data_IF_221862902835
#
_entry.id   IF_221862902835
#
_cell.length_a   1.000
_cell.length_b   1.000
_cell.length_c   1.000
_cell.angle_alpha   90.00
_cell.angle_beta   90.00
_cell.angle_gamma   90.00
#
_symmetry.space_group_name_H-M   'P 1'
#
loop_
_entity.id
_entity.type
_entity.pdbx_description
1 polymer ?
#
# COMPACT_ATOMS: atom_id res chain seq x y z
N UNK A 1 22.17 63.40 3.29
CA UNK A 1 22.88 61.88 4.16
C UNK A 1 23.62 62.81 5.42
N UNK A 2 22.49 62.03 6.24
CA UNK A 2 23.19 61.96 7.87
C UNK A 2 24.34 60.74 8.12
N UNK A 3 25.06 60.54 8.58
CA UNK A 3 25.85 59.15 8.99
C UNK A 3 25.48 58.91 10.56
N UNK A 4 24.92 57.71 10.33
CA UNK A 4 24.64 56.96 11.82
C UNK A 4 25.86 56.40 12.15
N UNK A 5 25.60 56.54 13.70
CA UNK A 5 27.42 56.63 14.47
C UNK A 5 27.45 55.21 14.65
N UNK A 6 28.53 54.92 14.04
CA UNK A 6 29.25 53.32 14.53
C UNK A 6 29.02 53.16 15.77
N UNK A 7 28.84 52.60 16.91
CA UNK A 7 28.59 52.22 18.27
C UNK A 7 29.82 50.81 18.92
N UNK A 8 30.82 50.42 18.98
CA UNK A 8 31.89 49.64 19.20
C UNK A 8 31.40 49.06 21.04
N UNK A 9 30.30 48.08 20.44
CA UNK A 9 29.87 46.94 22.09
C UNK A 9 30.30 46.33 21.70
N UNK A 10 31.99 46.18 21.57
CA UNK A 10 33.27 45.31 21.93
C UNK A 10 32.44 44.09 23.32
N UNK A 11 31.17 43.26 23.19
CA UNK A 11 30.89 42.38 23.89
C UNK A 11 30.55 41.19 23.27
N UNK A 12 31.16 39.93 23.20
CA UNK A 12 30.89 38.85 22.39
C UNK A 12 29.46 38.06 23.14
N UNK A 13 28.73 38.20 22.58
CA UNK A 13 26.99 37.80 22.51
C UNK A 13 27.11 36.60 22.88
N UNK A 14 27.59 35.65 23.53
CA UNK A 14 27.85 33.95 23.76
C UNK A 14 26.42 33.25 23.49
N UNK A 15 25.96 32.75 22.46
CA UNK A 15 24.93 32.53 22.26
C UNK A 15 24.73 31.41 23.57
N UNK A 16 23.71 31.53 24.74
CA UNK A 16 23.14 29.98 25.17
C UNK A 16 23.04 29.11 24.97
N UNK A 17 22.82 28.64 23.88
CA UNK A 17 22.12 27.38 23.26
C UNK A 17 23.48 26.28 23.26
N UNK A 18 24.60 26.47 23.42
CA UNK A 18 25.41 25.46 23.75
C UNK A 18 24.91 24.75 25.18
N UNK A 19 24.12 24.67 25.93
CA UNK A 19 23.63 23.95 27.10
C UNK A 19 22.03 23.34 27.06
N UNK A 20 21.76 23.16 25.47
CA UNK A 20 20.36 22.42 25.56
C UNK A 20 20.96 21.40 24.83
N UNK A 21 21.15 19.77 26.16
CA UNK A 21 21.48 18.81 25.48
C UNK A 21 19.69 17.92 25.12
N UNK A 22 20.14 17.73 23.53
CA UNK A 22 19.22 17.12 22.49
C UNK A 22 18.21 16.30 22.94
N UNK A 23 17.88 16.40 24.83
CA UNK A 23 17.03 14.88 25.90
C UNK A 23 16.20 15.44 26.27
N UNK A 24 15.45 16.71 26.41
CA UNK A 24 15.26 17.50 27.63
C UNK A 24 13.28 17.63 26.89
N UNK A 25 12.38 17.09 27.80
CA UNK A 25 11.34 16.99 27.36
C UNK A 25 10.25 17.86 27.10
N UNK A 26 10.93 18.36 26.04
CA UNK A 26 10.04 19.44 25.41
C UNK A 26 8.70 19.70 25.63
N UNK A 27 8.06 18.25 25.86
CA UNK A 27 6.34 18.70 25.74
C UNK A 27 5.78 18.86 27.10
N UNK A 28 6.41 18.83 28.30
CA UNK A 28 6.21 19.22 29.87
C UNK A 28 6.03 20.10 30.26
N UNK A 29 6.54 21.25 29.53
CA UNK A 29 6.77 22.91 29.70
C UNK A 29 6.24 24.14 28.65
N UNK A 30 5.30 24.34 29.90
CA UNK A 30 3.90 25.24 28.86
C UNK A 30 4.48 26.28 28.08
N UNK A 31 6.00 27.04 28.56
CA UNK A 31 6.11 28.51 27.88
C UNK A 31 6.54 27.62 26.29
N UNK A 32 7.66 26.65 25.91
CA UNK A 32 8.13 26.81 24.91
C UNK A 32 6.71 25.87 23.67
N UNK A 33 6.12 24.71 24.72
CA UNK A 33 5.24 24.34 23.63
C UNK A 33 4.18 25.52 22.62
N UNK A 34 4.50 26.80 23.76
CA UNK A 34 3.30 28.43 22.78
C UNK A 34 4.68 28.58 21.44
N UNK A 35 5.62 29.04 22.04
CA UNK A 35 6.81 29.06 20.55
C UNK A 35 6.14 28.29 19.43
N UNK A 36 6.47 26.64 19.79
CA UNK A 36 5.90 26.07 18.75
C UNK A 36 5.16 26.02 17.72
N UNK A 37 3.67 26.00 18.38
CA UNK A 37 2.37 26.55 17.77
C UNK A 37 2.47 27.84 17.52
N UNK A 38 2.97 28.97 17.34
CA UNK A 38 3.56 30.37 16.97
C UNK A 38 4.37 29.92 15.74
N UNK A 39 4.86 29.12 15.02
CA UNK A 39 6.01 28.83 13.82
C UNK A 39 7.19 28.81 14.00
N UNK A 40 7.96 29.84 15.03
CA UNK A 40 9.04 29.31 15.80
C UNK A 40 9.68 28.63 15.63
N UNK A 41 9.39 27.11 15.16
CA UNK A 41 10.21 25.89 15.06
C UNK A 41 9.31 24.98 13.89
N UNK A 42 9.47 25.56 12.99
CA UNK A 42 10.27 24.51 11.44
C UNK A 42 11.49 25.29 10.83
N UNK A 43 12.03 25.31 11.45
CA UNK A 43 13.57 25.94 11.02
C UNK A 43 13.86 25.48 9.45
N UNK A 44 13.92 24.02 9.59
CA UNK A 44 14.24 22.99 8.50
C UNK A 44 13.83 23.31 7.23
N UNK A 45 12.20 23.44 7.75
CA UNK A 45 11.37 23.26 6.29
C UNK A 45 10.96 25.10 5.55
N UNK A 46 11.18 25.75 6.12
CA UNK A 46 11.40 27.51 6.31
C UNK A 46 12.97 27.55 5.79
N UNK A 47 14.05 27.08 6.11
CA UNK A 47 15.47 27.07 5.53
C UNK A 47 15.51 26.75 3.85
N UNK A 48 14.84 24.99 3.92
CA UNK A 48 14.84 24.62 2.89
C UNK A 48 14.27 25.40 1.29
N UNK A 49 12.81 26.12 1.93
CA UNK A 49 12.21 26.97 0.91
C UNK A 49 12.68 28.23 0.78
N UNK A 50 13.52 28.61 1.45
CA UNK A 50 14.36 29.86 1.29
C UNK A 50 15.48 29.99 0.60
N UNK A 51 16.39 28.66 1.18
CA UNK A 51 17.63 28.60 0.83
C UNK A 51 17.45 27.86 -0.67
N UNK A 52 16.46 26.62 -1.32
CA UNK A 52 16.61 26.22 -2.76
C UNK A 52 15.86 26.79 -2.90
N UNK A 53 16.20 27.38 -4.87
CA UNK A 53 15.53 28.02 -5.62
C UNK A 53 14.39 26.64 -5.99
N UNK A 54 13.32 27.60 -6.42
CA UNK A 54 11.88 27.07 -6.93
C UNK A 54 12.51 26.15 -8.29
N UNK A 55 13.78 26.21 -9.02
CA UNK A 55 13.91 25.91 -10.19
C UNK A 55 14.83 24.06 -9.50
N UNK A 56 15.21 24.34 -8.02
CA UNK A 56 15.96 23.24 -7.56
C UNK A 56 14.98 22.60 -7.18
N UNK A 57 13.87 22.29 -6.55
CA UNK A 57 12.32 22.04 -5.98
C UNK A 57 11.94 21.59 -7.37
N UNK A 58 11.88 22.01 -8.53
CA UNK A 58 11.02 21.43 -9.74
C UNK A 58 12.10 20.52 -10.09
N UNK A 59 13.45 20.62 -9.82
CA UNK A 59 14.16 19.38 -10.48
C UNK A 59 14.46 18.24 -9.71
N UNK A 60 13.54 18.36 -8.42
CA UNK A 60 13.49 16.91 -7.45
C UNK A 60 11.75 16.33 -7.96
N UNK A 61 11.07 16.84 -8.31
CA UNK A 61 9.69 16.61 -8.91
C UNK A 61 10.22 16.41 -10.75
N UNK A 62 10.87 15.64 -10.83
CA UNK A 62 11.12 14.91 -12.11
C UNK A 62 9.52 14.37 -12.65
N UNK A 63 8.74 15.59 -13.12
CA UNK A 63 7.86 14.62 -13.96
C UNK A 63 7.61 14.19 -14.41
N UNK A 64 8.93 14.05 -15.52
CA UNK A 64 9.53 12.80 -16.38
C UNK A 64 9.31 11.45 -15.71
N UNK A 65 9.75 11.17 -14.68
CA UNK A 65 10.04 10.00 -13.87
C UNK A 65 9.19 9.07 -13.64
N UNK A 66 7.43 10.41 -13.11
CA UNK A 66 6.23 10.14 -13.02
C UNK A 66 5.81 9.57 -14.53
N UNK A 67 6.07 10.23 -15.11
CA UNK A 67 5.14 10.19 -17.11
C UNK A 67 5.93 8.61 -17.25
N UNK A 68 7.02 8.47 -17.47
CA UNK A 68 7.52 7.02 -17.87
C UNK A 68 6.69 5.84 -16.73
N UNK A 69 6.61 6.08 -15.84
CA UNK A 69 5.88 5.11 -14.73
C UNK A 69 4.59 4.94 -14.77
N UNK A 70 3.83 5.87 -15.55
CA UNK A 70 2.31 6.04 -15.81
C UNK A 70 2.42 5.16 -17.15
N UNK A 71 2.96 5.79 -17.90
CA UNK A 71 2.85 5.34 -19.34
C UNK A 71 3.01 3.27 -19.09
N UNK A 72 4.05 2.86 -18.17
CA UNK A 72 4.47 1.74 -18.39
C UNK A 72 3.33 0.89 -17.60
N UNK A 73 2.61 1.26 -16.46
CA UNK A 73 1.50 0.81 -16.08
C UNK A 73 0.42 1.17 -16.69
N UNK A 74 0.04 2.06 -17.64
CA UNK A 74 -1.37 2.00 -18.85
C UNK A 74 -0.83 1.07 -19.66
N UNK A 75 0.29 0.20 -20.20
CA UNK A 75 0.74 -0.66 -20.84
C UNK A 75 0.49 -2.10 -20.01
N UNK A 76 0.99 -2.16 -18.52
CA UNK A 76 0.70 -3.51 -17.92
C UNK A 76 -0.70 -3.76 -18.21
N UNK A 77 -1.72 -2.32 -17.48
CA UNK A 77 -3.05 -3.24 -17.39
C UNK A 77 -3.69 -3.13 -18.87
N UNK A 78 -3.41 -2.70 -20.01
CA UNK A 78 -3.84 -2.95 -21.29
C UNK A 78 -3.47 -4.71 -21.41
N UNK A 79 -2.16 -5.17 -21.29
CA UNK A 79 -1.91 -6.59 -20.96
C UNK A 79 -3.05 -7.51 -20.59
N UNK A 80 -2.97 -7.19 -19.23
CA UNK A 80 -3.24 -7.91 -17.98
C UNK A 80 -5.25 -7.68 -19.03
N UNK A 81 -5.50 -6.62 -18.99
CA UNK A 81 -7.14 -7.00 -19.57
C UNK A 81 -7.43 -7.53 -20.90
N UNK A 82 -6.39 -7.57 -21.72
CA UNK A 82 -6.13 -8.15 -23.02
C UNK A 82 -6.51 -10.39 -22.29
N UNK A 83 -5.25 -10.58 -21.48
CA UNK A 83 -5.31 -11.94 -20.74
C UNK A 83 -6.93 -11.93 -20.23
N UNK A 84 -6.94 -11.52 -19.71
CA UNK A 84 -8.29 -11.32 -18.63
C UNK A 84 -9.37 -12.05 -19.85
N UNK A 85 -9.72 -11.20 -20.94
CA UNK A 85 -10.70 -11.47 -21.83
C UNK A 85 -10.83 -12.53 -22.66
N UNK A 86 -8.80 -13.06 -22.71
CA UNK A 86 -8.81 -14.63 -22.81
C UNK A 86 -9.54 -15.88 -21.61
N UNK A 87 -9.23 -15.13 -20.96
CA UNK A 87 -9.37 -16.37 -19.73
C UNK A 87 -11.33 -16.10 -19.80
N UNK A 88 -11.60 -15.48 -19.62
CA UNK A 88 -13.03 -15.32 -19.73
C UNK A 88 -13.58 -15.91 -20.97
N UNK A 89 -13.41 -15.70 -21.92
CA UNK A 89 -13.88 -16.63 -22.92
C UNK A 89 -13.54 -18.03 -23.47
N UNK A 90 -12.25 -18.58 -22.44
CA UNK A 90 -11.79 -20.19 -22.38
C UNK A 90 -12.86 -20.48 -21.38
N UNK A 91 -13.07 -19.89 -19.92
CA UNK A 91 -14.02 -19.68 -19.01
C UNK A 91 -15.88 -20.93 -19.14
N UNK A 92 -15.87 -19.59 -20.58
CA UNK A 92 -17.45 -19.84 -21.18
C UNK A 92 -17.26 -20.78 -22.20
N UNK A 93 -16.01 -21.02 -22.92
CA UNK A 93 -16.32 -22.46 -23.40
C UNK A 93 -16.05 -23.41 -22.87
N UNK A 94 -15.51 -23.31 -21.58
CA UNK A 94 -15.74 -24.62 -20.33
C UNK A 94 -16.73 -25.09 -20.10
N UNK A 95 -17.36 -23.87 -19.59
CA UNK A 95 -18.91 -23.98 -18.54
C UNK A 95 -19.70 -24.65 -20.26
N UNK A 96 -19.15 -24.15 -21.01
CA UNK A 96 -20.59 -24.70 -22.32
C UNK A 96 -20.46 -26.24 -22.68
N UNK A 97 -18.77 -26.56 -22.82
CA UNK A 97 -18.73 -27.85 -22.72
C UNK A 97 -18.80 -28.70 -21.74
N UNK A 98 -18.98 -28.35 -20.55
CA UNK A 98 -19.69 -29.09 -18.65
C UNK A 98 -21.18 -29.46 -19.28
N UNK A 99 -21.93 -28.11 -19.68
CA UNK A 99 -23.17 -28.37 -20.18
C UNK A 99 -23.54 -29.47 -20.89
N UNK A 100 -23.40 -29.18 -22.60
CA UNK A 100 -23.04 -30.39 -23.40
C UNK A 100 -22.88 -31.69 -22.56
N UNK A 101 -21.69 -32.12 -22.15
CA UNK A 101 -21.84 -33.19 -21.41
C UNK A 101 -22.66 -33.22 -20.55
N UNK A 102 -22.96 -32.84 -19.39
CA UNK A 102 -23.76 -33.33 -18.79
C UNK A 102 -25.42 -33.72 -19.01
N UNK A 103 -26.03 -32.92 -20.86
CA UNK A 103 -27.10 -33.24 -21.24
C UNK A 103 -27.11 -34.77 -21.92
N UNK A 104 -25.41 -34.99 -22.48
CA UNK A 104 -24.99 -36.27 -23.02
C UNK A 104 -24.88 -37.32 -22.40
N UNK A 105 -24.60 -37.07 -21.09
CA UNK A 105 -24.54 -37.93 -19.84
C UNK A 105 -25.88 -38.34 -19.00
N UNK A 106 -27.22 -37.52 -19.21
CA UNK A 106 -28.43 -37.90 -18.81
C UNK A 106 -29.04 -38.33 -19.79
N UNK A 107 -29.07 -38.06 -20.77
CA UNK A 107 -29.52 -38.96 -22.32
C UNK A 107 -29.07 -40.38 -22.26
N UNK A 108 -27.45 -40.56 -22.08
CA UNK A 108 -26.83 -41.47 -22.40
C UNK A 108 -27.79 -42.59 -20.84
N UNK A 109 -27.87 -41.90 -19.56
CA UNK A 109 -28.33 -42.81 -18.51
C UNK A 109 -29.72 -43.22 -18.43
N UNK A 110 -30.82 -42.26 -19.33
CA UNK A 110 -31.80 -42.54 -19.86
C UNK A 110 -32.47 -43.82 -20.63
N UNK A 111 -31.15 -44.02 -21.82
CA UNK A 111 -31.46 -45.24 -22.59
C UNK A 111 -30.81 -46.82 -22.01
N UNK A 112 -29.49 -46.04 -21.16
CA UNK A 112 -28.87 -47.62 -20.14
C UNK A 112 -28.96 -47.20 -19.03
N UNK A 113 -29.67 -47.87 -18.38
CA UNK A 113 -29.62 -47.65 -16.98
C UNK A 113 -28.73 -48.37 -16.31
N UNK A 114 -27.88 -49.38 -16.63
CA UNK A 114 -26.62 -49.78 -16.14
C UNK A 114 -25.33 -49.17 -15.83
N UNK A 115 -25.16 -48.53 -16.92
CA UNK A 115 -24.22 -47.72 -17.37
C UNK A 115 -23.65 -46.74 -16.30
N UNK A 116 -22.64 -47.17 -15.53
CA UNK A 116 -21.60 -46.71 -14.38
C UNK A 116 -20.67 -45.87 -14.68
N UNK A 117 -20.30 -44.44 -14.85
CA UNK A 117 -19.46 -43.84 -15.14
C UNK A 117 -18.28 -43.57 -14.27
N UNK A 118 -16.83 -44.14 -14.33
CA UNK A 118 -16.15 -44.54 -13.24
C UNK A 118 -15.35 -43.23 -12.72
N UNK A 119 -15.31 -42.09 -14.20
CA UNK A 119 -14.21 -40.97 -13.39
C UNK A 119 -15.28 -40.24 -14.24
N UNK A 120 -15.73 -38.83 -13.71
CA UNK A 120 -16.33 -37.81 -14.42
C UNK A 120 -15.72 -36.53 -14.34
N UNK A 121 -14.68 -36.08 -15.48
CA UNK A 121 -13.86 -35.57 -15.19
C UNK A 121 -14.80 -33.93 -15.09
N UNK A 122 -15.68 -33.56 -14.71
CA UNK A 122 -16.91 -32.49 -14.43
C UNK A 122 -17.11 -32.38 -13.24
N UNK A 123 -17.11 -33.37 -12.24
CA UNK A 123 -17.17 -33.87 -10.72
C UNK A 123 -16.69 -32.64 -9.72
N UNK A 124 -17.33 -32.53 -8.68
CA UNK A 124 -16.22 -31.23 -8.26
C UNK A 124 -15.56 -32.52 -6.85
N UNK A 125 -14.95 -32.35 -7.21
CA UNK A 125 -13.50 -33.40 -6.33
C UNK A 125 -13.67 -32.33 -5.38
N UNK A 126 -14.36 -32.20 -4.42
CA UNK A 126 -13.71 -31.68 -3.23
C UNK A 126 -12.72 -32.47 -2.25
N UNK A 127 -11.18 -32.25 -2.29
CA UNK A 127 -10.28 -33.05 -2.23
C UNK A 127 -10.33 -32.31 -0.61
N UNK A 128 -11.28 -31.88 -0.25
CA UNK A 128 -10.77 -31.32 1.86
C UNK A 128 -12.00 -32.15 2.24
N UNK A 129 -13.01 -32.48 1.13
CA UNK A 129 -13.83 -33.96 2.30
C UNK A 129 -13.57 -34.76 2.68
N UNK A 130 -12.13 -35.30 2.74
CA UNK A 130 -11.20 -36.14 2.79
C UNK A 130 -10.31 -35.49 4.63
N UNK A 131 -10.64 -34.27 4.59
CA UNK A 131 -9.67 -33.37 5.56
C UNK A 131 -10.53 -34.03 6.62
N UNK A 132 -10.35 -34.62 7.73
CA UNK A 132 -10.97 -34.67 9.25
C UNK A 132 -10.94 -33.69 9.70
N UNK A 133 -11.71 -32.91 10.03
CA UNK A 133 -12.22 -31.64 10.70
C UNK A 133 -12.38 -31.96 12.34
N UNK A 134 -10.85 -32.10 13.30
CA UNK A 134 -10.77 -32.63 14.42
C UNK A 134 -12.33 -30.95 15.26
N UNK A 135 -13.42 -31.55 15.20
CA UNK A 135 -14.83 -30.51 15.99
C UNK A 135 -13.51 -29.90 17.46
N UNK A 136 -13.01 -30.52 18.42
CA UNK A 136 -12.53 -30.43 19.85
C UNK A 136 -11.43 -30.10 19.81
N UNK A 137 -10.83 -29.24 18.96
CA UNK A 137 -9.96 -27.75 19.22
C UNK A 137 -10.27 -26.76 20.12
N UNK A 138 -9.99 -27.14 21.34
CA UNK A 138 -10.20 -26.25 22.48
C UNK A 138 -9.48 -25.06 21.98
N UNK A 139 -10.21 -23.88 22.69
CA UNK A 139 -9.32 -22.15 22.79
C UNK A 139 -9.21 -22.12 23.47
N UNK A 140 -7.28 -21.43 23.45
CA UNK A 140 -6.89 -21.28 24.39
C UNK A 140 -7.39 -20.19 25.32
N UNK A 141 -8.12 -20.27 26.31
CA UNK A 141 -8.84 -19.25 27.15
C UNK A 141 -7.86 -18.78 28.58
N UNK A 142 -6.43 -18.71 28.52
CA UNK A 142 -5.34 -18.99 29.57
C UNK A 142 -5.20 -17.41 30.10
N UNK A 143 -5.99 -17.95 31.40
CA UNK A 143 -6.29 -16.10 31.83
C UNK A 143 -4.61 -15.22 31.93
N UNK A 144 -4.26 -14.28 31.27
CA UNK A 144 -3.24 -13.76 31.78
C UNK A 144 -2.68 -13.69 32.99
N UNK A 145 -1.68 -13.99 33.56
CA UNK A 145 -1.01 -13.88 34.76
C UNK A 145 -0.41 -12.60 35.03
#
# INVERSE_FOLDING_TARGET
MTRLKYADSEDPLVPRWLTISGSSLFWTERPLSGEYLRGALHPALAKQVYECSSEELMNRNDQALLEGDILSLIEAAAFLEAELKVEDQKAVAAYKASQGYRVALKRLRGKHHDITIEQDPFAECSEDANVEMDLDQPFDDGTPL
#
